data_IF_681137440893
#
_entry.id   IF_681137440893
#
_cell.length_a   1.000
_cell.length_b   1.000
_cell.length_c   1.000
_cell.angle_alpha   90.00
_cell.angle_beta   90.00
_cell.angle_gamma   90.00
#
_symmetry.space_group_name_H-M   'P 1'
#
loop_
_entity.id
_entity.type
_entity.pdbx_description
1 polymer ?
#
# COMPACT_ATOMS: atom_id res chain seq x y z
N UNK A 1 -13.20 -17.20 41.78
CA UNK A 1 -12.21 -16.88 40.94
C UNK A 1 -13.10 -15.99 40.11
N UNK A 2 -13.50 -14.53 39.64
CA UNK A 2 -14.14 -13.58 38.69
C UNK A 2 -13.12 -13.47 36.95
N UNK A 3 -13.12 -15.00 36.34
CA UNK A 3 -13.06 -14.87 35.07
C UNK A 3 -13.29 -14.12 34.00
N UNK A 4 -13.16 -12.84 33.63
CA UNK A 4 -13.83 -11.84 32.98
C UNK A 4 -13.01 -11.33 31.30
N UNK A 5 -13.88 -11.72 31.10
CA UNK A 5 -13.82 -11.57 28.89
C UNK A 5 -13.72 -9.89 28.82
N UNK A 6 -13.01 -9.51 29.38
CA UNK A 6 -12.33 -8.12 29.04
C UNK A 6 -12.40 -7.92 27.24
N UNK A 7 -12.83 -6.88 26.38
CA UNK A 7 -12.84 -7.13 25.18
C UNK A 7 -12.40 -5.31 25.10
N UNK A 8 -11.21 -5.34 24.25
CA UNK A 8 -10.45 -4.23 24.33
C UNK A 8 -10.95 -3.67 22.92
N UNK A 9 -11.04 -2.11 22.45
CA UNK A 9 -11.31 -1.80 21.28
C UNK A 9 -10.64 -1.85 20.35
N UNK A 10 -10.90 -2.27 19.04
CA UNK A 10 -10.24 -2.37 18.17
C UNK A 10 -9.62 -1.64 17.36
N UNK A 11 -7.88 -1.37 17.54
CA UNK A 11 -7.71 -0.27 16.83
C UNK A 11 -6.67 -0.77 15.40
N UNK A 12 -8.05 -0.90 14.55
CA UNK A 12 -7.17 -1.63 13.07
C UNK A 12 -6.88 0.00 12.46
N UNK A 13 -5.72 -0.01 12.27
CA UNK A 13 -4.78 0.71 11.44
C UNK A 13 -4.48 0.69 9.73
N UNK A 14 -5.43 0.16 9.32
CA UNK A 14 -5.40 -0.55 7.59
C UNK A 14 -6.68 0.07 7.32
N UNK A 15 -6.98 0.59 6.58
CA UNK A 15 -7.73 1.04 5.57
C UNK A 15 -7.93 0.29 4.26
N UNK A 16 -9.64 -0.18 3.75
CA UNK A 16 -9.53 -0.87 2.50
C UNK A 16 -9.67 0.56 1.79
N UNK A 17 -8.72 0.45 0.77
CA UNK A 17 -9.29 1.35 -0.56
C UNK A 17 -9.60 0.95 -2.20
N UNK A 18 -10.66 1.18 -3.01
CA UNK A 18 -11.02 0.82 -3.71
C UNK A 18 -10.44 2.14 -4.93
N UNK A 19 -9.43 1.26 -6.11
CA UNK A 19 -8.66 2.27 -7.15
C UNK A 19 -8.85 1.61 -7.94
N UNK A 20 -9.47 2.85 -9.09
CA UNK A 20 -9.03 1.87 -10.72
C UNK A 20 -7.39 2.00 -11.01
N UNK A 21 -7.28 0.74 -12.18
CA UNK A 21 -5.80 0.79 -12.42
C UNK A 21 -6.08 0.23 -13.72
N UNK A 22 -5.19 0.39 -14.69
CA UNK A 22 -5.06 -0.08 -16.40
C UNK A 22 -4.89 -1.51 -15.73
N UNK A 23 -5.69 -2.48 -16.83
CA UNK A 23 -5.72 -3.88 -16.63
C UNK A 23 -4.01 -4.13 -17.03
N UNK A 24 -3.52 -3.90 -17.89
CA UNK A 24 -1.58 -3.91 -17.73
C UNK A 24 -0.90 -4.31 -16.43
N UNK A 25 -1.31 -3.25 -15.56
CA UNK A 25 -0.71 -2.97 -13.96
C UNK A 25 -1.52 -3.98 -13.32
N UNK A 26 -2.60 -4.54 -13.28
CA UNK A 26 -3.31 -5.85 -13.16
C UNK A 26 -2.53 -7.25 -13.19
N UNK A 27 -2.20 -6.73 -14.43
CA UNK A 27 -1.51 -8.64 -15.03
C UNK A 27 -0.27 -8.72 -14.03
N UNK A 28 0.54 -7.43 -14.01
CA UNK A 28 1.88 -7.48 -13.69
C UNK A 28 1.76 -7.16 -12.09
N UNK A 29 0.90 -7.04 -11.14
CA UNK A 29 0.79 -7.56 -9.56
C UNK A 29 0.27 -9.15 -10.04
N UNK A 30 -0.52 -9.72 -10.25
CA UNK A 30 -0.51 -11.11 -11.06
C UNK A 30 0.69 -11.78 -11.14
N UNK A 31 1.42 -11.67 -11.81
CA UNK A 31 3.00 -12.04 -12.02
C UNK A 31 3.45 -12.15 -11.09
N UNK A 32 3.60 -10.82 -10.40
CA UNK A 32 4.89 -10.70 -9.04
C UNK A 32 4.09 -11.26 -8.22
N UNK A 33 3.07 -11.29 -7.77
CA UNK A 33 2.60 -12.15 -6.62
C UNK A 33 3.02 -13.47 -6.99
N UNK A 34 2.45 -14.02 -7.78
CA UNK A 34 3.03 -15.44 -8.44
C UNK A 34 4.57 -15.53 -8.06
N UNK A 35 5.39 -14.95 -8.61
CA UNK A 35 6.72 -15.38 -8.64
C UNK A 35 7.07 -14.92 -6.62
N UNK A 36 6.62 -14.33 -6.22
CA UNK A 36 7.47 -13.47 -5.17
C UNK A 36 6.30 -14.82 -4.11
N UNK A 37 5.44 -15.16 -3.64
CA UNK A 37 4.40 -15.73 -3.04
C UNK A 37 3.44 -15.29 -2.23
N UNK A 38 3.88 -13.53 -2.32
CA UNK A 38 3.00 -12.28 -1.72
C UNK A 38 2.07 -12.03 -2.32
N UNK A 39 1.16 -11.62 -1.36
CA UNK A 39 -0.52 -10.93 -2.11
C UNK A 39 -0.37 -9.77 -2.70
N UNK A 40 -1.43 -9.24 -3.41
CA UNK A 40 -1.18 -8.59 -4.42
C UNK A 40 -0.84 -7.17 -3.50
N UNK A 41 -1.80 -6.91 -2.31
CA UNK A 41 -1.86 -5.99 -1.34
C UNK A 41 -0.75 -5.88 -0.75
N UNK A 42 0.00 -6.35 -0.42
CA UNK A 42 1.23 -6.47 -0.08
C UNK A 42 2.36 -6.21 -1.10
N UNK A 43 2.66 -6.49 -2.24
CA UNK A 43 3.31 -5.62 -3.48
C UNK A 43 2.68 -4.20 -3.39
N UNK A 44 1.41 -3.87 -3.42
CA UNK A 44 0.90 -2.63 -3.41
C UNK A 44 1.75 -1.67 -2.36
N UNK A 45 1.28 -2.45 -1.19
CA UNK A 45 2.04 -1.73 -0.19
C UNK A 45 3.55 -1.08 0.30
N UNK A 46 4.14 -2.26 -0.79
CA UNK A 46 5.27 -2.12 -1.05
C UNK A 46 6.16 -1.23 -1.69
N UNK A 47 5.04 -1.08 -3.07
CA UNK A 47 5.92 -0.21 -4.03
C UNK A 47 5.13 1.42 -3.76
N UNK A 48 4.27 1.13 -2.67
CA UNK A 48 3.35 2.77 -1.97
C UNK A 48 4.84 3.01 -1.56
N UNK A 49 5.02 2.64 -0.17
CA UNK A 49 6.26 2.88 0.71
C UNK A 49 7.16 3.35 -0.14
N UNK A 50 7.95 2.47 -1.22
CA UNK A 50 8.93 2.66 -2.00
C UNK A 50 8.85 3.72 -2.56
N UNK A 51 7.56 3.95 -3.29
CA UNK A 51 7.36 5.78 -3.96
C UNK A 51 7.40 6.72 -2.76
N UNK A 52 6.86 6.62 -1.70
CA UNK A 52 7.28 8.02 -0.56
C UNK A 52 8.81 8.17 -0.34
N UNK A 53 9.54 7.27 -0.17
CA UNK A 53 10.71 6.98 0.30
C UNK A 53 11.45 7.84 -0.77
N UNK A 54 11.47 8.25 -2.06
CA UNK A 54 11.92 8.01 -3.45
C UNK A 54 11.04 9.22 -4.18
N UNK A 55 10.00 9.77 -3.83
CA UNK A 55 9.19 11.04 -4.38
C UNK A 55 10.08 12.51 -3.93
N UNK A 56 10.56 13.04 -5.29
CA UNK A 56 11.16 14.14 -5.25
C UNK A 56 9.79 14.95 -5.80
N UNK A 57 9.59 16.44 -5.40
CA UNK A 57 8.83 17.33 -5.52
C UNK A 57 9.60 18.33 -6.71
N UNK A 58 9.57 18.62 -7.73
CA UNK A 58 9.73 19.91 -8.56
C UNK A 58 9.36 20.86 -8.22
N UNK A 59 9.92 21.82 -7.23
CA UNK A 59 8.92 23.00 -6.82
C UNK A 59 9.16 24.24 -8.59
N UNK A 60 8.00 24.28 -8.61
CA UNK A 60 7.46 25.08 -9.93
C UNK A 60 8.49 26.62 -9.55
N UNK A 61 9.14 26.64 -8.73
CA UNK A 61 10.12 27.92 -8.47
C UNK A 61 11.13 27.74 -9.42
N UNK A 62 11.78 26.35 -9.90
CA UNK A 62 12.94 26.61 -10.31
C UNK A 62 12.87 25.94 -12.07
N UNK A 63 11.82 27.01 -12.47
CA UNK A 63 11.64 26.92 -14.34
C UNK A 63 11.83 28.07 -14.57
N UNK A 64 12.69 28.48 -14.24
CA UNK A 64 13.91 29.89 -15.00
C UNK A 64 14.98 29.73 -14.79
N UNK A 65 15.79 29.10 -16.62
CA UNK A 65 16.78 29.68 -16.93
C UNK A 65 16.37 29.20 -18.61
#
# INVERSE_FOLDING_TARGET
>A
MNEKFVVTPKTERSVTMTIRIETQYNQKLEEMALKSGRSRNELINMAIKFAFDHIEFIDSSSQKK
#
